data_IF_946664457191
#
_entry.id   IF_946664457191
#
_cell.length_a   1.000
_cell.length_b   1.000
_cell.length_c   1.000
_cell.angle_alpha   90.00
_cell.angle_beta   90.00
_cell.angle_gamma   90.00
#
_symmetry.space_group_name_H-M   'P 1'
#
loop_
_entity.id
_entity.type
_entity.pdbx_description
1 polymer ?
#
# COMPACT_ATOMS: atom_id res chain seq x y z
N UNK A 1 -18.22 -7.28 1.62
CA UNK A 1 -17.29 -6.48 2.04
C UNK A 1 -17.02 -5.70 0.89
N UNK A 2 -16.97 -4.53 0.30
CA UNK A 2 -16.56 -3.65 -0.30
C UNK A 2 -14.82 -4.24 -1.06
N UNK A 3 -13.86 -4.00 -1.59
CA UNK A 3 -12.67 -4.31 -2.16
C UNK A 3 -12.29 -3.07 -2.07
N UNK A 4 -10.99 -2.81 -1.87
CA UNK A 4 -10.01 -1.23 -1.67
C UNK A 4 -10.23 -0.53 -2.95
N UNK A 5 -10.40 -1.78 -4.15
CA UNK A 5 -10.17 -0.85 -5.45
C UNK A 5 -11.81 0.20 -5.67
N UNK A 6 -12.77 -0.25 -5.15
CA UNK A 6 -13.97 -0.05 -5.30
C UNK A 6 -14.28 1.26 -4.44
N UNK A 7 -13.69 1.74 -3.20
CA UNK A 7 -13.33 2.72 -2.38
C UNK A 7 -12.23 3.44 -2.16
N UNK A 8 -11.16 3.30 -2.35
CA UNK A 8 -9.91 4.10 -3.03
C UNK A 8 -10.26 5.14 -3.57
N UNK A 9 -9.60 6.35 -3.57
CA UNK A 9 -9.46 6.89 -5.30
C UNK A 9 -7.95 6.54 -5.74
N UNK A 10 -7.30 6.31 -5.31
CA UNK A 10 -6.11 6.60 -5.74
C UNK A 10 -5.25 4.64 -4.65
N UNK A 11 -4.89 3.79 -5.16
CA UNK A 11 -3.86 2.80 -5.39
C UNK A 11 -2.29 2.87 -5.79
N UNK A 12 -1.61 3.18 -5.49
CA UNK A 12 -0.03 3.44 -5.91
C UNK A 12 0.72 2.72 -5.35
N UNK A 13 1.75 2.36 -6.15
CA UNK A 13 3.14 2.11 -5.99
C UNK A 13 4.27 2.62 -6.68
N UNK A 14 5.30 3.18 -6.17
CA UNK A 14 6.63 3.89 -6.75
C UNK A 14 7.78 3.32 -6.24
N UNK A 15 8.87 3.71 -6.70
CA UNK A 15 10.29 3.43 -6.14
C UNK A 15 10.64 4.51 -4.99
N UNK A 16 11.05 4.01 -3.73
CA UNK A 16 11.78 4.98 -2.91
C UNK A 16 13.12 4.56 -2.70
N UNK A 17 13.86 5.02 -3.99
CA UNK A 17 15.34 4.76 -4.19
C UNK A 17 15.23 3.50 -5.03
N UNK A 18 16.28 2.83 -5.55
CA UNK A 18 16.78 1.42 -6.01
C UNK A 18 16.21 0.22 -5.25
N UNK A 19 16.19 0.19 -3.69
CA UNK A 19 16.13 -0.89 -2.80
C UNK A 19 14.90 -1.06 -2.13
N UNK A 20 13.67 0.29 -2.39
CA UNK A 20 12.79 -0.25 -1.54
C UNK A 20 11.86 0.74 -2.03
N UNK A 21 10.36 0.20 -2.18
CA UNK A 21 9.17 0.48 -2.62
C UNK A 21 7.92 1.22 -1.56
N UNK A 22 7.11 1.95 -1.63
CA UNK A 22 6.55 2.62 -1.27
C UNK A 22 5.04 2.31 -1.99
N UNK A 23 3.92 1.87 -1.46
CA UNK A 23 2.86 1.94 -1.56
C UNK A 23 1.94 3.23 -0.98
N UNK A 24 1.31 3.63 -1.67
CA UNK A 24 0.16 4.49 -1.35
C UNK A 24 -1.42 4.41 -1.57
N UNK A 25 -2.17 4.46 -0.47
CA UNK A 25 -3.81 4.06 -0.44
C UNK A 25 -4.41 5.59 -0.02
N UNK A 26 -4.99 6.51 -0.85
CA UNK A 26 -5.68 7.78 -0.87
C UNK A 26 -7.42 7.29 -1.24
N UNK A 27 -8.04 7.80 -0.56
CA UNK A 27 -9.31 8.16 -0.35
C UNK A 27 -10.08 9.81 -0.80
N UNK A 28 -10.84 9.78 -1.28
CA UNK A 28 -11.44 10.59 -2.13
C UNK A 28 -12.14 12.07 -0.67
N UNK A 29 -12.17 11.47 0.32
CA UNK A 29 -12.93 12.17 1.67
C UNK A 29 -12.48 11.75 2.60
N UNK A 30 -12.87 13.02 3.85
CA UNK A 30 -12.60 12.24 5.13
C UNK A 30 -13.61 11.40 5.84
N UNK A 31 -15.00 11.07 5.61
CA UNK A 31 -15.69 10.51 5.98
C UNK A 31 -15.32 8.69 5.87
N UNK A 32 -15.36 8.55 4.08
CA UNK A 32 -14.43 7.52 3.98
C UNK A 32 -13.13 6.76 4.60
N UNK A 33 -12.29 7.66 4.54
CA UNK A 33 -11.21 7.64 5.55
C UNK A 33 -11.45 6.91 6.13
N UNK A 34 -12.38 7.73 7.53
CA UNK A 34 -12.10 7.87 8.95
C UNK A 34 -13.46 6.54 8.94
N UNK A 35 -13.94 6.17 8.14
CA UNK A 35 -14.94 4.53 8.22
C UNK A 35 -13.50 3.77 7.96
N UNK A 36 -12.81 3.18 7.25
CA UNK A 36 -11.74 2.68 6.59
C UNK A 36 -10.66 2.62 7.79
N UNK A 37 -10.38 3.65 8.58
CA UNK A 37 -9.44 4.04 9.67
C UNK A 37 -9.90 3.04 10.66
N UNK A 38 -11.47 2.88 10.92
CA UNK A 38 -12.22 2.65 12.06
C UNK A 38 -12.60 1.16 12.21
N UNK A 39 -12.13 0.83 11.02
CA UNK A 39 -11.88 -0.89 10.94
C UNK A 39 -10.28 -1.53 11.22
N UNK A 40 -9.19 -0.88 11.24
CA UNK A 40 -8.31 -1.62 11.78
C UNK A 40 -7.61 -2.22 10.57
N UNK A 41 -7.95 -3.05 9.25
CA UNK A 41 -7.56 -3.60 8.61
C UNK A 41 -6.17 -3.05 7.74
N UNK A 42 -6.12 -1.69 6.97
CA UNK A 42 -5.03 -1.37 6.97
C UNK A 42 -4.40 -1.19 7.90
N UNK A 43 -3.11 -2.01 7.67
CA UNK A 43 -1.98 -2.03 9.10
C UNK A 43 -0.63 -2.69 8.88
N UNK A 44 0.40 -2.41 9.52
CA UNK A 44 1.62 -2.77 8.72
C UNK A 44 1.53 -4.98 8.30
N UNK A 45 0.85 -5.48 9.27
CA UNK A 45 0.95 -6.70 9.08
C UNK A 45 0.25 -7.17 7.63
N UNK A 46 -0.86 -6.14 7.34
CA UNK A 46 -1.44 -6.45 6.08
C UNK A 46 -0.60 -6.52 5.05
N UNK A 47 0.07 -5.06 4.67
CA UNK A 47 1.00 -5.07 4.06
C UNK A 47 2.55 -5.99 3.79
N UNK A 48 2.86 -6.35 5.24
CA UNK A 48 3.92 -7.58 5.82
C UNK A 48 3.41 -8.83 4.60
N UNK A 49 1.97 -9.31 5.04
CA UNK A 49 1.49 -10.37 4.88
C UNK A 49 1.22 -10.57 3.05
N UNK A 50 0.56 -9.55 2.57
CA UNK A 50 0.72 -9.21 0.71
C UNK A 50 2.32 -9.25 0.04
N UNK A 51 2.69 -8.34 0.45
CA UNK A 51 3.85 -8.70 -0.01
C UNK A 51 5.34 -9.92 0.61
N UNK A 52 4.91 -10.27 1.59
CA UNK A 52 6.18 -11.62 1.56
C UNK A 52 6.98 -11.12 2.46
N UNK A 53 6.92 -9.55 3.28
CA UNK A 53 8.45 -8.97 4.14
C UNK A 53 8.09 -9.25 5.26
N UNK A 54 8.87 -8.92 6.21
CA UNK A 54 8.96 -9.41 7.89
C UNK A 54 7.79 -7.54 7.81
N UNK A 55 7.29 -8.05 9.36
CA UNK A 55 6.41 -6.71 9.71
C UNK A 55 7.12 -5.43 10.27
N UNK A 56 8.43 -5.89 10.81
CA UNK A 56 9.22 -5.17 11.32
C UNK A 56 10.32 -4.18 10.58
N UNK A 57 10.02 -4.78 9.08
CA UNK A 57 10.74 -4.14 8.02
C UNK A 57 9.66 -3.14 7.25
N UNK A 58 8.23 -3.00 7.54
CA UNK A 58 7.19 -2.37 6.99
C UNK A 58 7.17 -0.72 7.82
N UNK A 59 7.20 -0.18 7.03
CA UNK A 59 7.46 1.72 7.88
C UNK A 59 6.16 2.15 7.22
N UNK A 60 5.13 1.77 8.14
CA UNK A 60 4.19 2.49 7.80
C UNK A 60 3.27 3.74 8.36
N UNK A 61 3.34 4.64 7.31
CA UNK A 61 2.48 6.00 7.57
C UNK A 61 0.93 6.12 7.67
N UNK A 62 0.03 6.37 8.50
CA UNK A 62 -1.26 6.84 8.56
C UNK A 62 -1.12 8.46 8.52
N UNK A 63 -2.01 8.83 7.36
CA UNK A 63 -1.54 10.36 6.95
C UNK A 63 -2.87 11.40 6.79
N UNK A 64 -3.74 11.14 7.72
CA UNK A 64 -5.16 12.03 7.79
C UNK A 64 -5.24 13.20 7.12
N UNK A 65 -4.34 14.10 7.34
CA UNK A 65 -4.89 15.33 6.28
C UNK A 65 -4.67 15.24 4.75
N UNK A 66 -4.26 14.22 4.71
CA UNK A 66 -4.59 13.85 3.09
C UNK A 66 -5.40 12.24 2.26
N UNK A 67 -6.12 11.91 3.77
CA UNK A 67 -6.99 10.90 3.48
C UNK A 67 -6.36 9.62 3.43
N UNK A 68 -5.13 9.07 3.54
CA UNK A 68 -4.40 7.92 3.35
C UNK A 68 -3.34 7.24 4.01
N UNK A 69 -2.83 6.47 3.41
CA UNK A 69 -2.02 5.21 3.71
C UNK A 69 -0.50 5.69 3.39
N UNK A 70 0.17 5.25 3.64
CA UNK A 70 1.68 4.95 3.03
C UNK A 70 2.50 3.81 3.60
N UNK A 71 2.93 3.07 3.27
CA UNK A 71 4.01 1.69 3.37
C UNK A 71 5.00 1.76 2.52
N UNK A 72 6.34 1.84 3.09
CA UNK A 72 7.49 1.17 2.48
C UNK A 72 8.18 0.21 3.18
N UNK A 73 8.63 -0.53 2.12
CA UNK A 73 8.78 -1.98 2.16
C UNK A 73 10.06 -1.92 1.31
N UNK A 74 11.45 -2.55 1.70
CA UNK A 74 12.49 -3.18 0.87
C UNK A 74 11.58 -4.31 -0.47
N UNK A 75 11.97 -3.79 -1.94
CA UNK A 75 12.30 -4.53 -3.03
C UNK A 75 12.98 -6.17 -2.58
N UNK A 76 11.82 -6.80 -3.25
CA UNK A 76 12.29 -8.21 -3.34
C UNK A 76 13.44 -8.31 -4.42
N UNK A 77 13.69 -7.54 -5.60
CA UNK A 77 14.65 -7.27 -6.72
C UNK A 77 14.75 -5.86 -6.71
N UNK A 78 16.01 -5.39 -6.71
CA UNK A 78 16.28 -3.42 -6.82
C UNK A 78 16.31 -3.46 -8.25
N UNK A 79 15.82 -1.82 -8.19
CA UNK A 79 15.02 -1.65 -9.74
C UNK A 79 16.28 -1.86 -10.64
N UNK A 80 15.72 -2.00 -11.82
CA UNK A 80 16.75 -2.18 -13.03
C UNK A 80 17.89 -3.80 -12.69
N UNK A 81 17.55 -4.76 -11.67
CA UNK A 81 18.53 -5.73 -11.67
C UNK A 81 17.71 -6.98 -12.19
N UNK A 82 18.93 -7.99 -12.81
CA UNK A 82 18.08 -9.46 -13.49
C UNK A 82 17.24 -9.64 -12.62
N UNK A 83 16.11 -9.39 -13.73
CA UNK A 83 14.85 -10.41 -13.24
C UNK A 83 13.49 -9.66 -12.45
N UNK A 84 14.09 -8.24 -12.33
CA UNK A 84 13.16 -7.02 -12.10
C UNK A 84 11.98 -6.88 -13.04
N UNK A 85 10.67 -7.24 -13.33
CA UNK A 85 9.77 -6.87 -13.98
C UNK A 85 9.19 -5.90 -13.91
N UNK A 86 9.28 -5.13 -13.11
CA UNK A 86 8.52 -3.45 -13.10
C UNK A 86 9.90 -2.59 -12.37
N UNK A 87 10.49 -2.23 -13.10
CA UNK A 87 11.56 -1.44 -12.83
C UNK A 87 10.86 0.13 -12.03
N UNK A 88 9.95 0.38 -12.69
CA UNK A 88 9.22 2.10 -12.11
C UNK A 88 8.90 1.41 -10.65
N UNK A 89 8.55 0.32 -10.26
CA UNK A 89 7.94 -0.17 -9.15
C UNK A 89 6.17 0.55 -9.34
N UNK A 90 5.12 0.53 -10.69
CA UNK A 90 4.61 1.31 -10.74
C UNK A 90 3.20 -0.02 -10.72
N UNK A 91 3.81 -1.18 -10.66
CA UNK A 91 2.69 -2.39 -10.96
C UNK A 91 2.74 -2.87 -9.37
N UNK A 92 3.54 -2.72 -8.93
CA UNK A 92 3.14 -3.29 -7.38
C UNK A 92 1.89 -3.18 -6.52
N UNK A 93 1.08 -2.23 -6.77
CA UNK A 93 0.35 -1.31 -5.77
C UNK A 93 -1.30 -3.15 -6.40
N UNK A 94 -1.15 -3.97 -7.22
CA UNK A 94 -2.12 -4.55 -7.35
C UNK A 94 -2.62 -5.32 -5.90
N UNK A 95 -1.84 -6.41 -5.40
CA UNK A 95 -2.60 -6.55 -3.63
C UNK A 95 -3.35 -6.58 -3.37
N UNK A 96 -3.09 -5.00 -2.82
CA UNK A 96 -3.98 -3.98 -2.34
C UNK A 96 -5.37 -3.67 -3.12
N UNK A 97 -5.55 -4.41 -4.41
CA UNK A 97 -6.74 -4.20 -4.65
C UNK A 97 -8.04 -4.71 -4.42
N UNK A 98 -7.85 -5.48 -3.99
CA UNK A 98 -8.25 -7.12 -3.23
C UNK A 98 -8.75 -7.56 -2.08
N UNK A 99 -7.98 -6.20 -1.32
CA UNK A 99 -8.68 -6.19 -0.17
C UNK A 99 -10.08 -5.75 0.40
N UNK A 100 -10.42 -6.80 1.32
CA UNK A 100 -11.40 -6.34 1.59
C UNK A 100 -11.90 -5.96 3.00
N UNK A 101 -13.02 -4.75 3.07
CA UNK A 101 -12.96 -3.45 4.12
C UNK A 101 -14.17 -3.53 4.94
N UNK A 102 -14.53 -3.99 5.83
CA UNK A 102 -15.58 -4.14 6.50
C UNK A 102 -16.56 -2.94 7.17
N UNK A 103 -16.68 -1.81 6.09
CA UNK A 103 -17.80 -0.83 6.15
C UNK A 103 -18.77 -0.80 5.37
#
# INVERSE_FOLDING_TARGET
>A
MPKLKEIAGACKSKNAGPFELTLDIMFEDAATFDKVRKTGVINPKLIADLYRVPVESVVFTEYPPAFAYKATIERRIPSGAVGDTDVYGAQQHAPLLDVEIPI
#
